data_IF_317294189785
#
_entry.id   IF_317294189785
#
_cell.length_a   1.000
_cell.length_b   1.000
_cell.length_c   1.000
_cell.angle_alpha   90.00
_cell.angle_beta   90.00
_cell.angle_gamma   90.00
#
_symmetry.space_group_name_H-M   'P 1'
#
loop_
_entity.id
_entity.type
_entity.pdbx_description
1 polymer ?
#
# COMPACT_ATOMS: atom_id res chain seq x y z
N UNK A 1 13.19 76.05 -28.57
CA UNK A 1 12.45 77.10 -27.60
C UNK A 1 12.97 77.13 -25.98
N UNK A 2 13.42 78.00 -25.68
CA UNK A 2 13.91 78.53 -24.59
C UNK A 2 12.98 78.50 -23.25
N UNK A 3 13.58 78.12 -22.29
CA UNK A 3 13.09 78.22 -20.84
C UNK A 3 13.90 77.96 -20.00
N UNK A 4 14.97 79.05 -19.36
CA UNK A 4 15.12 79.80 -18.38
C UNK A 4 14.92 78.95 -16.64
N UNK A 5 15.51 78.39 -15.90
CA UNK A 5 16.02 79.21 -14.27
C UNK A 5 15.13 79.06 -13.01
N UNK A 6 15.35 78.57 -12.69
CA UNK A 6 16.71 79.16 -11.38
C UNK A 6 16.50 78.87 -9.80
N UNK A 7 17.32 78.65 -9.49
CA UNK A 7 18.19 79.45 -7.81
C UNK A 7 17.42 78.06 -6.48
N UNK A 8 18.42 78.07 -5.50
CA UNK A 8 19.07 78.40 -4.08
C UNK A 8 19.43 77.27 -3.40
N UNK A 9 20.36 77.42 -2.97
CA UNK A 9 21.40 78.43 -2.17
C UNK A 9 22.50 77.39 -1.82
N UNK A 10 23.83 78.66 -1.49
CA UNK A 10 24.43 77.62 -0.77
C UNK A 10 23.99 77.64 0.70
N UNK A 11 25.08 76.84 1.34
CA UNK A 11 25.18 77.03 3.08
C UNK A 11 26.42 76.38 3.00
N UNK A 12 27.36 77.03 3.56
CA UNK A 12 28.91 76.09 3.79
C UNK A 12 28.87 75.91 5.55
N UNK A 13 29.60 74.91 5.76
CA UNK A 13 30.89 74.81 7.21
C UNK A 13 30.07 74.51 8.21
N UNK A 14 30.84 72.72 8.74
CA UNK A 14 30.52 72.71 10.09
C UNK A 14 30.75 71.14 10.17
N UNK A 15 32.06 70.41 9.77
CA UNK A 15 33.16 69.29 10.56
C UNK A 15 33.07 69.31 11.92
N UNK A 16 31.97 68.66 12.65
CA UNK A 16 32.58 68.12 14.26
C UNK A 16 32.39 66.27 14.03
N UNK A 17 33.62 65.80 14.04
CA UNK A 17 33.68 64.85 14.11
C UNK A 17 33.56 64.07 15.09
N UNK A 18 32.54 62.88 15.19
CA UNK A 18 31.55 61.75 16.18
C UNK A 18 32.73 61.03 16.21
N UNK A 19 33.18 60.31 17.52
CA UNK A 19 33.90 59.37 17.58
C UNK A 19 32.52 57.82 17.49
N UNK A 20 33.34 57.14 16.54
CA UNK A 20 33.29 55.88 16.34
C UNK A 20 32.85 54.91 16.77
N UNK A 21 31.65 54.67 17.96
CA UNK A 21 31.69 53.77 18.67
C UNK A 21 31.28 52.38 17.47
N UNK A 22 32.69 51.67 17.93
CA UNK A 22 32.59 50.15 17.40
C UNK A 22 31.86 49.25 17.78
N UNK A 23 30.64 48.72 17.16
CA UNK A 23 30.11 47.73 18.03
C UNK A 23 31.19 46.19 18.63
N UNK A 24 30.05 45.58 19.87
CA UNK A 24 30.87 44.32 20.45
C UNK A 24 30.71 43.30 19.09
N UNK A 25 31.92 42.70 18.90
CA UNK A 25 31.35 41.48 17.60
C UNK A 25 30.40 40.53 18.40
N UNK A 26 29.28 40.58 17.57
CA UNK A 26 28.56 39.64 17.39
C UNK A 26 29.29 38.04 17.84
N UNK A 27 29.12 37.41 19.05
CA UNK A 27 29.48 36.13 19.23
C UNK A 27 28.36 35.69 18.47
N UNK A 28 28.54 34.98 16.93
CA UNK A 28 27.72 34.04 16.23
C UNK A 28 27.50 32.64 17.00
N UNK A 29 27.03 32.28 17.56
CA UNK A 29 26.46 31.12 18.86
C UNK A 29 26.50 30.06 17.10
N UNK A 30 27.40 29.16 17.53
CA UNK A 30 27.36 27.98 17.01
C UNK A 30 25.77 27.15 17.25
N UNK A 31 24.93 27.76 16.01
CA UNK A 31 23.48 26.89 16.05
C UNK A 31 24.20 25.45 16.03
N UNK A 32 23.75 24.60 17.02
CA UNK A 32 24.05 23.07 17.25
C UNK A 32 22.98 22.76 15.86
N UNK A 33 23.31 21.82 14.59
CA UNK A 33 22.94 21.33 14.14
C UNK A 33 21.87 20.13 14.33
N UNK A 34 22.36 20.34 15.51
CA UNK A 34 21.91 18.63 16.47
C UNK A 34 19.97 18.35 16.57
N UNK A 35 19.09 19.32 15.95
CA UNK A 35 18.14 19.83 16.04
C UNK A 35 16.59 18.80 14.78
N UNK A 36 17.75 18.44 13.85
CA UNK A 36 16.90 18.31 12.37
C UNK A 36 17.29 16.30 12.18
N UNK A 37 17.70 15.88 13.10
CA UNK A 37 17.41 14.15 12.26
C UNK A 37 15.83 13.93 12.64
N UNK A 38 15.64 13.79 10.73
CA UNK A 38 14.17 13.33 10.47
C UNK A 38 13.85 11.80 11.25
N UNK A 39 12.42 12.40 12.14
CA UNK A 39 11.96 10.88 12.27
C UNK A 39 11.33 10.43 11.80
N UNK A 40 12.41 9.13 11.26
CA UNK A 40 11.63 8.12 11.09
C UNK A 40 11.11 7.07 11.58
N UNK A 41 9.62 7.62 11.64
CA UNK A 41 8.43 6.76 11.76
C UNK A 41 8.69 5.52 11.82
N UNK A 42 8.46 4.30 12.72
CA UNK A 42 8.59 3.05 12.22
C UNK A 42 7.59 2.73 10.73
N UNK A 43 7.76 2.00 10.04
CA UNK A 43 6.74 1.02 9.33
C UNK A 43 5.37 0.67 9.68
N UNK A 44 4.13 1.30 9.78
CA UNK A 44 2.82 0.58 10.58
C UNK A 44 2.82 -0.37 10.24
N UNK A 45 2.65 -1.04 11.55
CA UNK A 45 2.32 -2.28 11.44
C UNK A 45 1.07 -2.76 11.90
N UNK A 46 0.12 -3.46 10.91
CA UNK A 46 -1.14 -3.96 10.94
C UNK A 46 -1.65 -5.16 11.02
N UNK A 47 -2.25 -5.65 11.38
CA UNK A 47 -3.15 -6.90 11.84
C UNK A 47 -2.97 -7.34 10.15
N UNK A 48 -3.06 -8.78 10.15
CA UNK A 48 -3.37 -9.50 8.68
C UNK A 48 -4.11 -9.19 8.09
N UNK A 49 -5.82 -9.32 8.66
CA UNK A 49 -6.84 -8.82 8.02
C UNK A 49 -6.48 -7.78 7.38
N UNK A 50 -6.28 -6.72 7.56
CA UNK A 50 -5.77 -5.11 7.43
C UNK A 50 -4.59 -5.12 6.46
N UNK A 51 -3.80 -6.13 6.37
CA UNK A 51 -2.63 -5.56 5.95
C UNK A 51 -2.30 -5.56 4.09
N UNK A 52 -2.75 -6.50 3.54
CA UNK A 52 -3.10 -6.11 2.25
C UNK A 52 -3.81 -5.32 1.67
N UNK A 53 -4.92 -4.87 2.54
CA UNK A 53 -5.94 -4.13 1.80
C UNK A 53 -5.51 -3.08 1.77
N UNK A 54 -4.19 -1.94 3.12
CA UNK A 54 -4.03 -1.05 3.00
C UNK A 54 -2.64 -0.92 2.26
N UNK A 55 -1.88 -1.86 1.45
CA UNK A 55 -0.59 -2.10 0.82
C UNK A 55 -1.67 -2.22 -0.36
N UNK A 56 -2.34 -2.68 -0.59
CA UNK A 56 -2.46 -2.41 -2.06
C UNK A 56 -3.51 -1.18 -2.34
N UNK A 57 -4.27 -0.65 -1.37
CA UNK A 57 -5.05 0.99 -1.27
C UNK A 57 -3.72 1.96 -1.89
N UNK A 58 -2.50 1.73 -0.84
CA UNK A 58 -0.88 2.43 -1.12
C UNK A 58 -0.82 2.45 -2.52
N UNK A 59 -0.18 1.04 -3.18
CA UNK A 59 0.21 0.85 -4.23
C UNK A 59 -0.40 1.34 -5.58
N UNK A 60 -2.01 0.92 -5.66
CA UNK A 60 -3.27 2.13 -6.55
C UNK A 60 -2.46 3.73 -6.68
N UNK A 61 -2.68 4.34 -5.72
CA UNK A 61 -2.16 5.66 -5.42
C UNK A 61 -0.82 5.87 -5.89
N UNK A 62 0.18 5.07 -5.64
CA UNK A 62 1.86 4.76 -6.02
C UNK A 62 1.58 4.91 -7.95
N UNK A 63 0.89 3.60 -8.02
CA UNK A 63 1.43 3.03 -9.29
C UNK A 63 0.33 3.66 -10.29
N UNK A 64 -0.40 5.03 -9.65
CA UNK A 64 -1.69 5.67 -10.56
C UNK A 64 -2.90 4.98 -11.21
N UNK A 65 -3.37 3.46 -10.39
CA UNK A 65 -4.37 2.49 -10.75
C UNK A 65 -5.34 3.08 -10.01
N UNK A 66 -6.74 3.00 -10.90
CA UNK A 66 -7.57 3.65 -10.33
C UNK A 66 -8.94 2.37 -10.13
N UNK A 67 -10.10 2.86 -9.88
CA UNK A 67 -11.40 2.34 -9.44
C UNK A 67 -11.25 0.78 -8.88
N UNK A 68 -9.74 0.88 -7.76
CA UNK A 68 -10.00 -0.02 -6.67
C UNK A 68 -9.52 -1.59 -7.87
N UNK A 69 -8.87 -1.39 -8.41
CA UNK A 69 -8.69 -2.56 -9.57
C UNK A 69 -7.86 -3.45 -8.83
N UNK A 70 -6.60 -2.83 -8.61
CA UNK A 70 -6.03 -3.69 -7.76
C UNK A 70 -6.15 -4.62 -6.60
N UNK A 71 -7.16 -3.83 -5.49
CA UNK A 71 -8.06 -4.07 -4.70
C UNK A 71 -8.96 -4.96 -5.36
N UNK A 72 -9.43 -5.02 -6.02
CA UNK A 72 -10.74 -6.13 -6.35
C UNK A 72 -9.64 -7.15 -7.28
N UNK A 73 -8.59 -7.18 -7.99
CA UNK A 73 -7.53 -8.27 -8.14
C UNK A 73 -7.29 -9.15 -7.23
N UNK A 74 -6.89 -8.88 -5.62
CA UNK A 74 -6.20 -8.89 -4.37
C UNK A 74 -7.68 -10.07 -4.10
N UNK A 75 -8.72 -9.35 -3.57
CA UNK A 75 -9.61 -10.58 -3.17
C UNK A 75 -9.99 -11.68 -4.42
N UNK A 76 -9.85 -11.46 -5.68
CA UNK A 76 -9.88 -12.51 -6.80
C UNK A 76 -8.48 -13.64 -6.20
N UNK A 77 -7.51 -13.12 -5.61
CA UNK A 77 -6.55 -13.91 -6.10
C UNK A 77 -6.34 -14.72 -4.56
N UNK A 78 -6.77 -13.57 -3.15
CA UNK A 78 -6.50 -13.79 -1.78
C UNK A 78 -7.38 -13.57 -0.92
N UNK A 79 -8.73 -13.41 -1.61
CA UNK A 79 -9.80 -13.48 -0.45
C UNK A 79 -10.00 -14.55 0.33
N UNK A 80 -10.44 -14.31 1.53
CA UNK A 80 -11.12 -15.14 2.71
C UNK A 80 -11.99 -14.43 3.60
N UNK A 81 -12.96 -15.24 4.11
CA UNK A 81 -13.49 -15.23 5.39
C UNK A 81 -12.61 -15.52 6.62
N UNK A 82 -12.49 -14.48 7.62
CA UNK A 82 -12.25 -15.08 8.33
C UNK A 82 -13.15 -15.19 9.73
N UNK A 83 -12.41 -16.19 10.86
CA UNK A 83 -13.32 -16.33 11.49
C UNK A 83 -14.29 -15.87 12.43
N UNK A 84 -13.68 -14.36 12.37
CA UNK A 84 -14.45 -12.79 13.34
C UNK A 84 -15.21 -12.92 11.76
N UNK A 85 -15.37 -12.91 10.69
CA UNK A 85 -16.60 -12.82 9.65
C UNK A 85 -16.25 -11.77 8.56
N UNK A 86 -14.68 -11.41 9.11
CA UNK A 86 -14.30 -10.53 7.97
C UNK A 86 -14.14 -11.15 6.78
N UNK A 87 -14.33 -10.58 5.50
CA UNK A 87 -14.13 -10.61 4.25
C UNK A 87 -12.50 -9.80 3.95
N UNK A 88 -11.60 -10.14 3.81
CA UNK A 88 -10.57 -9.76 3.94
C UNK A 88 -9.70 -10.41 2.43
N UNK A 89 -8.54 -9.49 2.20
CA UNK A 89 -7.22 -9.87 1.19
C UNK A 89 -6.42 -10.55 2.35
N UNK A 90 -6.14 -11.53 2.31
CA UNK A 90 -4.89 -12.64 3.53
C UNK A 90 -3.70 -12.51 2.64
N UNK A 91 -2.83 -12.22 3.48
CA UNK A 91 -1.51 -11.47 3.17
C UNK A 91 -0.36 -13.48 3.08
N UNK A 92 -0.75 -14.04 4.13
CA UNK A 92 -0.16 -15.51 4.39
C UNK A 92 -0.87 -16.55 3.41
N UNK A 93 -0.63 -16.21 1.98
CA UNK A 93 -1.38 -17.25 1.17
C UNK A 93 -0.95 -17.27 0.37
N UNK A 94 -1.00 -19.17 0.03
CA UNK A 94 0.35 -19.73 -0.85
C UNK A 94 -0.83 -20.32 -1.85
N UNK A 95 -0.53 -20.35 -3.54
CA UNK A 95 -1.44 -21.39 -4.18
C UNK A 95 -0.07 -22.26 -4.82
N UNK A 96 -0.32 -23.36 -4.70
CA UNK A 96 0.45 -23.98 -5.35
C UNK A 96 -0.68 -25.50 -6.42
N UNK A 97 0.07 -24.90 -8.12
CA UNK A 97 -0.50 -25.78 -8.27
C UNK A 97 -2.12 -25.97 -9.09
N UNK A 98 -2.63 -24.33 -8.30
CA UNK A 98 -4.27 -24.41 -8.22
C UNK A 98 -4.32 -24.73 -6.83
N UNK A 99 -4.16 -25.13 -6.15
CA UNK A 99 -4.73 -25.41 -4.76
C UNK A 99 -4.02 -23.96 -3.76
N UNK A 100 -5.20 -23.63 -3.57
CA UNK A 100 -4.79 -22.14 -2.29
C UNK A 100 -4.96 -22.88 -1.12
N UNK A 101 -3.78 -22.21 -0.09
CA UNK A 101 -3.41 -22.32 1.28
C UNK A 101 -3.30 -21.43 2.26
N UNK A 102 -3.70 -20.94 3.31
CA UNK A 102 -3.81 -19.46 4.20
C UNK A 102 -3.28 -20.31 5.41
N UNK A 103 -2.24 -19.76 5.76
CA UNK A 103 -1.46 -19.91 6.89
C UNK A 103 -2.16 -18.41 7.83
N UNK A 104 -1.57 -19.25 9.13
CA UNK A 104 -1.82 -17.75 10.37
C UNK A 104 -1.20 -17.04 10.43
N UNK A 105 0.01 -17.43 10.16
CA UNK A 105 1.30 -16.48 10.15
C UNK A 105 2.61 -16.32 8.93
N UNK A 106 3.06 -15.70 8.45
CA UNK A 106 4.35 -15.62 7.58
C UNK A 106 5.34 -16.99 7.80
N UNK A 107 5.61 -17.07 9.19
CA UNK A 107 7.14 -17.66 9.16
C UNK A 107 5.94 -19.37 8.44
N UNK A 108 4.85 -19.57 9.00
CA UNK A 108 4.10 -21.09 8.17
C UNK A 108 4.17 -20.94 6.78
N UNK A 109 3.64 -19.75 6.38
CA UNK A 109 3.78 -19.87 4.91
C UNK A 109 5.05 -20.00 4.42
N UNK A 110 5.96 -19.76 4.80
CA UNK A 110 7.28 -19.25 4.57
C UNK A 110 8.04 -21.17 4.57
N UNK A 111 7.21 -21.74 5.72
CA UNK A 111 8.39 -23.22 6.13
C UNK A 111 7.21 -23.74 4.52
N UNK A 112 5.85 -23.69 4.70
CA UNK A 112 5.17 -24.19 3.49
C UNK A 112 5.62 -24.13 2.21
N UNK A 113 6.51 -22.94 1.24
CA UNK A 113 6.85 -22.78 0.65
C UNK A 113 8.37 -23.69 0.36
N UNK A 114 8.83 -23.48 1.31
CA UNK A 114 10.17 -24.25 1.19
C UNK A 114 10.10 -25.27 0.79
N UNK A 115 9.21 -26.26 1.92
CA UNK A 115 8.98 -27.37 1.73
C UNK A 115 8.79 -27.87 0.71
N UNK A 116 7.78 -27.18 -0.56
CA UNK A 116 6.90 -27.31 -1.44
C UNK A 116 8.26 -27.14 -2.48
N UNK A 117 8.85 -26.23 -2.69
CA UNK A 117 10.21 -26.37 -3.04
C UNK A 117 10.83 -26.88 -3.23
N UNK A 118 11.29 -27.78 -2.06
CA UNK A 118 12.00 -29.07 -1.79
C UNK A 118 11.71 -30.18 -1.98
N UNK A 119 9.95 -30.26 -2.32
CA UNK A 119 9.58 -31.38 -3.00
C UNK A 119 9.51 -31.18 -4.75
N UNK A 120 10.06 -30.52 -5.15
CA UNK A 120 10.32 -29.34 -6.62
C UNK A 120 9.07 -29.11 -7.43
N UNK A 121 7.88 -28.93 -6.52
CA UNK A 121 6.71 -27.93 -7.05
C UNK A 121 7.54 -26.50 -7.73
N UNK A 122 7.41 -26.09 -8.85
CA UNK A 122 8.01 -25.04 -9.63
C UNK A 122 6.89 -23.59 -9.38
N UNK A 123 5.73 -24.03 -9.63
CA UNK A 123 4.49 -23.04 -9.35
C UNK A 123 3.73 -22.79 -8.13
N UNK A 124 4.60 -21.51 -7.64
CA UNK A 124 4.05 -21.07 -6.33
C UNK A 124 3.68 -19.49 -6.78
N UNK A 125 2.48 -19.54 -6.33
CA UNK A 125 1.56 -18.28 -6.37
C UNK A 125 1.80 -17.46 -4.66
N UNK A 126 2.31 -16.58 -4.21
CA UNK A 126 2.45 -15.82 -3.00
C UNK A 126 1.93 -14.28 -2.77
N UNK A 127 1.53 -14.71 -1.39
CA UNK A 127 0.99 -13.10 -0.73
C UNK A 127 -0.22 -12.51 -1.47
N UNK A 128 -0.94 -11.12 -1.36
CA UNK A 128 -1.89 -10.48 -1.84
C UNK A 128 -2.41 -10.67 -2.85
N UNK A 129 -1.63 -10.57 -3.76
CA UNK A 129 -2.04 -10.82 -5.40
C UNK A 129 -1.32 -11.59 -5.66
N UNK A 130 -1.15 -13.01 -5.35
CA UNK A 130 -0.51 -14.08 -5.61
C UNK A 130 0.45 -14.01 -6.33
N UNK A 131 1.84 -13.38 -6.61
CA UNK A 131 3.07 -13.30 -7.78
C UNK A 131 3.51 -14.61 -8.27
N UNK A 132 3.17 -14.96 -8.67
CA UNK A 132 4.36 -16.56 -9.47
C UNK A 132 5.40 -16.25 -8.98
N UNK A 133 6.32 -17.44 -8.17
CA UNK A 133 8.02 -16.97 -7.92
C UNK A 133 8.69 -18.10 -9.14
N UNK A 134 7.88 -18.49 -9.87
CA UNK A 134 8.57 -19.53 -11.35
C UNK A 134 8.54 -18.01 -12.66
N UNK A 135 7.13 -17.64 -12.61
CA UNK A 135 7.54 -16.63 -13.91
C UNK A 135 7.92 -14.96 -13.77
N UNK A 136 8.35 -14.77 -12.11
CA UNK A 136 8.70 -13.81 -11.91
C UNK A 136 9.78 -13.74 -10.24
N UNK A 137 11.62 -14.49 -10.90
CA UNK A 137 12.24 -15.05 -10.19
C UNK A 137 13.11 -14.09 -9.34
N UNK A 138 12.75 -13.04 -10.03
CA UNK A 138 13.45 -11.17 -9.79
C UNK A 138 12.60 -10.64 -8.72
N UNK A 139 11.15 -10.69 -8.50
CA UNK A 139 10.15 -9.98 -8.16
C UNK A 139 10.67 -9.98 -6.27
N UNK A 140 11.16 -10.70 -5.76
CA UNK A 140 11.95 -10.29 -4.61
C UNK A 140 13.02 -10.92 -4.09
N UNK A 141 13.99 -10.43 -3.61
CA UNK A 141 15.05 -11.17 -3.34
C UNK A 141 15.04 -12.11 -2.20
N UNK A 142 13.90 -12.42 -1.73
CA UNK A 142 13.91 -13.36 -0.29
C UNK A 142 12.04 -13.91 -0.20
N UNK A 143 11.71 -14.53 0.37
CA UNK A 143 10.69 -15.04 0.79
C UNK A 143 9.73 -14.30 1.85
N UNK A 144 10.40 -13.61 2.71
CA UNK A 144 10.61 -12.83 3.46
C UNK A 144 9.65 -11.34 3.13
N UNK A 145 10.53 -10.95 1.94
CA UNK A 145 10.15 -9.72 1.61
C UNK A 145 8.66 -9.81 0.33
N UNK A 146 8.44 -11.35 -0.18
CA UNK A 146 7.58 -11.92 -1.19
C UNK A 146 6.39 -11.49 -0.57
N UNK A 147 6.04 -12.26 1.01
CA UNK A 147 5.44 -11.73 1.78
C UNK A 147 5.00 -10.75 2.50
N UNK A 148 5.93 -9.36 2.25
CA UNK A 148 5.22 -8.34 3.21
C UNK A 148 4.65 -7.93 2.10
N UNK A 149 3.40 -7.18 2.80
CA UNK A 149 2.00 -6.96 1.45
C UNK A 149 2.65 -5.58 1.05
N UNK A 150 3.49 -4.97 1.38
CA UNK A 150 3.55 -3.89 0.58
C UNK A 150 4.81 -3.96 -0.61
N UNK A 151 5.85 -4.88 -0.73
CA UNK A 151 6.64 -5.29 -1.26
C UNK A 151 5.25 -6.25 -2.81
N UNK A 152 4.50 -7.27 -1.98
CA UNK A 152 4.01 -7.63 -3.19
C UNK A 152 3.24 -6.98 -3.62
N UNK A 153 2.38 -6.03 -3.56
CA UNK A 153 1.07 -4.94 -3.49
C UNK A 153 1.96 -4.32 -4.75
N UNK A 154 2.98 -3.40 -4.70
CA UNK A 154 4.21 -2.58 -5.18
C UNK A 154 4.36 -3.91 -6.50
N UNK A 155 5.06 -4.89 -6.30
CA UNK A 155 5.90 -5.28 -7.45
C UNK A 155 4.20 -5.90 -8.52
N UNK A 156 3.18 -6.44 -8.07
CA UNK A 156 1.94 -6.54 -8.91
C UNK A 156 1.04 -4.91 -9.23
N UNK A 157 1.11 -4.34 -8.89
CA UNK A 157 0.88 -2.94 -9.59
C UNK A 157 1.76 -2.32 -10.24
N UNK A 158 3.14 -2.58 -10.46
CA UNK A 158 3.96 -2.40 -11.52
C UNK A 158 3.77 -3.42 -12.95
N UNK A 159 4.44 -4.80 -12.25
CA UNK A 159 3.45 -5.51 -13.23
C UNK A 159 2.45 -5.27 -13.97
N UNK A 160 0.85 -4.87 -13.51
CA UNK A 160 -0.16 -4.91 -14.10
C UNK A 160 -0.24 -3.69 -15.04
N UNK A 161 0.73 -2.68 -14.57
CA UNK A 161 1.36 -1.12 -15.52
C UNK A 161 1.77 -1.79 -16.74
N UNK A 162 2.79 -2.53 -16.65
CA UNK A 162 3.75 -3.07 -17.90
C UNK A 162 2.60 -3.79 -18.82
N UNK A 163 1.80 -4.52 -18.71
CA UNK A 163 1.05 -5.48 -18.87
C UNK A 163 -0.36 -4.36 -19.96
N UNK A 164 -0.58 -3.23 -18.88
CA UNK A 164 -0.97 -1.70 -19.58
C UNK A 164 -0.61 -1.48 -20.82
N UNK A 165 0.66 -1.17 -20.18
CA UNK A 165 1.80 -0.35 -21.80
C UNK A 165 1.59 -1.54 -22.93
N UNK A 166 1.81 -2.75 -22.44
CA UNK A 166 1.90 -3.94 -23.68
C UNK A 166 0.37 -4.29 -24.27
N UNK A 167 -0.20 -4.23 -23.53
CA UNK A 167 -1.44 -4.41 -24.60
C UNK A 167 -2.73 -3.64 -24.96
N UNK A 168 -2.17 -2.19 -24.49
CA UNK A 168 -2.96 -1.36 -24.86
C UNK A 168 -4.54 -0.86 -24.14
N UNK A 169 -5.18 -1.96 -23.24
CA UNK A 169 -6.34 -1.76 -23.00
C UNK A 169 -5.87 -2.65 -21.51
N UNK A 170 -6.72 -2.34 -19.92
CA UNK A 170 -6.31 -2.50 -18.75
C UNK A 170 -7.53 -4.10 -18.99
N UNK A 171 -8.37 -4.23 -19.74
CA UNK A 171 -9.05 -5.45 -19.63
C UNK A 171 -8.14 -6.52 -20.05
N UNK A 172 -7.38 -6.35 -21.12
CA UNK A 172 -6.38 -6.97 -21.71
C UNK A 172 -5.21 -7.54 -20.41
N UNK A 173 -5.21 -6.13 -20.31
CA UNK A 173 -3.75 -6.88 -18.65
C UNK A 173 -4.35 -7.29 -18.13
N UNK A 174 -5.40 -7.52 -17.70
CA UNK A 174 -6.19 -8.13 -15.93
C UNK A 174 -6.28 -9.60 -16.74
N UNK A 175 -6.61 -9.98 -17.85
CA UNK A 175 -6.59 -11.26 -18.69
C UNK A 175 -5.75 -11.54 -18.70
N UNK A 176 -4.25 -11.08 -18.74
CA UNK A 176 -2.56 -11.46 -18.88
C UNK A 176 -2.02 -11.55 -18.04
N UNK A 177 -2.53 -10.68 -16.39
CA UNK A 177 -1.95 -10.94 -15.55
C UNK A 177 -2.04 -11.92 -14.91
N UNK A 178 -3.18 -13.15 -15.18
CA UNK A 178 -3.34 -14.74 -14.17
C UNK A 178 -2.74 -15.83 -15.25
N UNK A 179 -3.18 -15.18 -17.33
CA UNK A 179 -2.44 -16.29 -17.96
C UNK A 179 -2.34 -15.81 -19.18
N UNK A 180 -1.48 -16.51 -19.90
CA UNK A 180 -0.95 -16.29 -21.26
C UNK A 180 -2.54 -17.14 -22.47
N UNK A 181 -2.78 -17.62 -21.57
CA UNK A 181 -4.20 -18.67 -22.24
C UNK A 181 -5.50 -17.88 -22.20
N UNK A 182 -6.07 -17.62 -23.27
CA UNK A 182 -7.20 -16.78 -23.58
C UNK A 182 -8.36 -17.11 -22.63
N UNK A 183 -8.44 -18.02 -23.00
CA UNK A 183 -9.92 -18.41 -21.90
C UNK A 183 -9.86 -18.71 -20.93
N UNK A 184 -9.16 -18.57 -19.74
CA UNK A 184 -8.37 -18.71 -18.29
C UNK A 184 -8.69 -16.73 -18.14
N UNK A 185 -7.87 -16.30 -18.78
CA UNK A 185 -7.77 -14.50 -18.87
C UNK A 185 -9.09 -14.11 -19.21
N UNK A 186 -10.34 -14.39 -19.72
CA UNK A 186 -11.39 -14.37 -19.90
C UNK A 186 -12.48 -14.57 -18.24
N UNK A 187 -11.98 -15.82 -18.06
CA UNK A 187 -12.89 -16.38 -16.71
C UNK A 187 -12.54 -15.25 -15.75
N UNK A 188 -10.90 -15.14 -15.47
CA UNK A 188 -10.07 -14.20 -14.59
C UNK A 188 -10.90 -13.07 -14.51
N UNK A 189 -10.82 -11.88 -15.50
CA UNK A 189 -11.18 -10.93 -15.97
C UNK A 189 -12.89 -10.74 -15.26
N UNK A 190 -13.54 -11.48 -15.82
CA UNK A 190 -14.96 -12.04 -15.78
C UNK A 190 -15.04 -11.64 -14.00
N UNK A 191 -14.61 -12.42 -12.77
CA UNK A 191 -14.07 -12.50 -11.37
C UNK A 191 -13.67 -11.37 -10.87
N UNK A 192 -12.83 -11.00 -11.60
CA UNK A 192 -12.37 -9.29 -11.10
C UNK A 192 -13.08 -7.99 -11.61
N UNK A 193 -13.83 -8.39 -12.41
CA UNK A 193 -15.24 -7.53 -12.41
C UNK A 193 -16.07 -7.82 -11.61
N UNK A 194 -16.47 -8.69 -11.25
CA UNK A 194 -17.33 -8.64 -10.16
C UNK A 194 -16.99 -8.68 -8.94
N UNK A 195 -15.56 -8.66 -8.57
CA UNK A 195 -15.16 -8.14 -7.24
C UNK A 195 -14.73 -6.69 -7.24
N UNK A 196 -14.40 -6.38 -8.35
CA UNK A 196 -14.85 -4.54 -8.60
C UNK A 196 -15.99 -4.04 -8.53
N UNK A 197 -16.95 -4.61 -8.92
CA UNK A 197 -18.32 -4.21 -8.06
C UNK A 197 -18.68 -4.45 -6.50
N UNK A 198 -18.49 -5.42 -6.39
CA UNK A 198 -18.35 -5.61 -4.94
C UNK A 198 -17.97 -4.76 -3.78
N UNK A 199 -16.25 -4.47 -4.18
CA UNK A 199 -15.45 -3.19 -3.68
C UNK A 199 -16.12 -2.18 -3.65
N UNK A 200 -16.28 -1.66 -5.10
CA UNK A 200 -17.10 -0.30 -4.87
C UNK A 200 -18.07 0.23 -4.28
N UNK A 201 -18.81 -1.11 -3.99
CA UNK A 201 -20.08 -0.92 -2.16
C UNK A 201 -19.42 -0.83 -0.84
N UNK A 202 -18.06 -1.64 -1.07
CA UNK A 202 -17.58 -1.87 0.26
C UNK A 202 -16.85 -1.01 0.83
N UNK A 203 -16.24 0.17 0.03
CA UNK A 203 -15.14 0.67 0.35
C UNK A 203 -15.28 1.52 1.98
N UNK A 204 -16.44 1.60 2.21
CA UNK A 204 -16.32 2.46 3.82
C UNK A 204 -15.82 0.94 4.74
N UNK A 205 -16.05 -0.33 4.52
CA UNK A 205 -15.69 -1.22 5.44
C UNK A 205 -14.25 -1.39 5.41
N UNK A 206 -13.87 -1.52 3.68
CA UNK A 206 -12.39 -1.75 3.26
C UNK A 206 -11.59 -0.51 3.92
N UNK A 207 -11.48 0.75 3.81
CA UNK A 207 -11.25 1.83 4.50
C UNK A 207 -11.11 1.78 5.89
N UNK A 208 -12.25 0.76 6.98
CA UNK A 208 -12.26 0.78 7.84
C UNK A 208 -11.34 -0.15 8.83
N UNK A 209 -11.16 -1.28 7.77
CA UNK A 209 -10.43 -2.24 7.67
C UNK A 209 -8.56 -1.65 7.71
N UNK A 210 -8.61 -1.34 6.41
CA UNK A 210 -7.10 -0.93 6.36
C UNK A 210 -6.78 0.28 7.43
N UNK A 211 -7.56 1.13 7.71
CA UNK A 211 -7.27 1.52 9.00
C UNK A 211 -6.88 1.18 10.43
N UNK A 212 -6.71 0.08 10.41
CA UNK A 212 -6.43 -0.92 11.58
C UNK A 212 -6.92 -0.85 12.94
N UNK A 213 -6.59 -1.42 14.10
CA UNK A 213 -7.23 -1.15 15.08
C UNK A 213 -6.79 0.46 15.80
N UNK A 214 -7.62 1.07 15.67
CA UNK A 214 -7.70 2.65 16.59
C UNK A 214 -7.30 2.05 18.50
N UNK A 215 -7.91 1.54 18.86
CA UNK A 215 -7.31 1.49 20.09
C UNK A 215 -6.37 0.85 20.63
N UNK A 216 -5.60 -0.20 20.12
CA UNK A 216 -4.51 -0.79 20.22
C UNK A 216 -3.12 0.11 20.46
N UNK A 217 -3.26 1.41 19.51
CA UNK A 217 -1.63 2.14 19.31
C UNK A 217 -1.70 2.65 20.87
N UNK A 218 -1.93 2.85 22.06
CA UNK A 218 -1.92 3.64 22.57
C UNK A 218 -1.27 2.63 24.02
N UNK A 219 -1.31 1.18 24.22
CA UNK A 219 -1.38 0.33 25.01
C UNK A 219 -0.78 -1.27 24.57
N UNK A 220 -0.22 -1.09 23.07
CA UNK A 220 0.33 -2.45 22.82
C UNK A 220 1.96 -2.31 23.36
N UNK A 221 2.01 -3.80 24.16
CA UNK A 221 3.61 -4.46 24.43
C UNK A 221 4.70 -4.19 23.44
N UNK A 222 5.91 -3.44 23.11
CA UNK A 222 6.69 -3.77 22.20
C UNK A 222 7.16 -5.00 21.72
N UNK A 223 7.10 -4.44 20.18
CA UNK A 223 6.56 -5.83 19.03
C UNK A 223 5.58 -6.77 18.35
N UNK A 224 4.10 -6.60 19.75
CA UNK A 224 3.26 -7.27 19.42
C UNK A 224 2.30 -6.46 18.35
N UNK A 225 1.49 -7.55 17.36
CA UNK A 225 0.78 -6.58 15.75
C UNK A 225 -0.23 -6.07 17.19
N UNK A 226 -0.95 -4.60 16.28
CA UNK A 226 -2.05 -3.88 16.85
C UNK A 226 -3.34 -4.99 17.13
N UNK A 227 -3.74 -5.22 18.01
CA UNK A 227 -5.22 -6.14 17.99
C UNK A 227 -6.63 -5.49 18.01
N UNK A 228 -7.31 -6.12 17.33
CA UNK A 228 -8.99 -5.43 17.28
C UNK A 228 -9.78 -5.18 18.60
N UNK A 229 -9.87 -4.32 19.09
CA UNK A 229 -11.10 -4.41 20.22
C UNK A 229 -12.39 -5.19 20.10
N UNK A 230 -13.24 -5.67 20.86
CA UNK A 230 -14.65 -6.30 20.83
C UNK A 230 -15.30 -5.83 20.11
N UNK A 231 -15.33 -4.42 20.17
CA UNK A 231 -16.27 -3.73 19.73
C UNK A 231 -16.05 -3.05 18.16
N UNK A 232 -14.73 -2.42 17.91
CA UNK A 232 -14.62 -2.82 16.38
C UNK A 232 -14.48 -3.93 15.77
N UNK A 233 -14.46 -5.34 16.51
CA UNK A 233 -14.59 -6.43 16.06
C UNK A 233 -16.37 -6.29 15.20
N UNK A 234 -17.17 -6.28 16.56
CA UNK A 234 -18.72 -6.35 16.24
C UNK A 234 -18.99 -5.31 15.16
N UNK A 235 -18.47 -4.18 15.03
CA UNK A 235 -18.78 -3.11 14.06
C UNK A 235 -18.08 -3.59 12.83
N UNK A 236 -16.91 -4.09 12.66
CA UNK A 236 -16.21 -4.59 11.20
C UNK A 236 -17.24 -5.50 10.82
N UNK A 237 -17.53 -6.61 11.79
CA UNK A 237 -18.01 -8.20 11.13
C UNK A 237 -20.05 -7.64 10.82
N UNK A 238 -20.18 -6.48 11.50
CA UNK A 238 -21.31 -6.12 11.45
C UNK A 238 -21.58 -5.76 9.71
N UNK A 239 -20.39 -4.76 9.41
CA UNK A 239 -20.18 -3.93 8.08
C UNK A 239 -19.81 -5.15 6.97
N UNK A 240 -19.14 -5.80 7.04
CA UNK A 240 -19.12 -6.86 6.44
C UNK A 240 -20.16 -7.91 5.76
N UNK A 241 -20.97 -8.07 6.63
CA UNK A 241 -21.85 -8.72 6.44
C UNK A 241 -23.23 -7.72 5.81
N UNK A 242 -23.15 -6.95 6.04
CA UNK A 242 -23.54 -6.15 5.19
C UNK A 242 -23.30 -6.18 3.71
N UNK A 243 -22.04 -5.81 3.60
CA UNK A 243 -21.83 -5.94 1.93
C UNK A 243 -21.67 -7.47 1.63
N UNK A 244 -21.48 -8.75 2.33
CA UNK A 244 -21.12 -10.24 1.80
C UNK A 244 -22.25 -10.43 1.43
N UNK A 245 -23.99 -10.15 1.75
CA UNK A 245 -25.12 -10.47 1.00
C UNK A 245 -25.50 -8.90 0.26
N UNK A 246 -24.70 -8.02 -0.03
CA UNK A 246 -25.04 -7.19 -1.09
C UNK A 246 -25.14 -7.90 -2.61
N UNK A 247 -25.77 -7.21 -3.72
CA UNK A 247 -26.52 -7.98 -5.21
C UNK A 247 -25.30 -8.25 -5.87
N UNK A 248 -23.90 -7.80 -5.85
CA UNK A 248 -22.66 -8.20 -6.19
C UNK A 248 -22.26 -9.18 -4.76
N UNK A 249 -22.32 -10.35 -4.96
CA UNK A 249 -21.06 -10.96 -3.90
C UNK A 249 -19.99 -11.50 -4.84
N UNK A 250 -19.06 -11.43 -3.03
CA UNK A 250 -17.49 -11.32 -3.64
C UNK A 250 -17.08 -12.67 -4.02
N UNK A 251 -16.51 -12.67 -5.26
CA UNK A 251 -15.39 -14.16 -5.79
C UNK A 251 -14.89 -14.37 -4.67
N UNK A 252 -14.68 -15.64 -4.01
CA UNK A 252 -13.56 -16.17 -3.51
C UNK A 252 -12.48 -16.85 -4.86
N UNK A 253 -11.09 -16.93 -4.03
CA UNK A 253 -10.38 -18.11 -5.25
C UNK A 253 -11.09 -19.14 -5.07
N UNK A 254 -10.80 -20.38 -6.58
CA UNK A 254 -11.34 -21.59 -6.54
C UNK A 254 -12.68 -21.70 -6.69
N UNK A 255 -13.82 -20.65 -6.51
CA UNK A 255 -15.60 -20.36 -6.85
C UNK A 255 -15.25 -21.03 -8.50
N UNK A 256 -15.68 -22.09 -8.70
CA UNK A 256 -15.84 -22.67 -10.15
C UNK A 256 -17.63 -22.16 -10.62
#
# INVERSE_FOLDING_TARGET
>A
MRRLAGLAALFLAGTAAAAEVKPPAAQIGTWSTALYAPRVLPARSLPPEAACIDAILVAEREAGVTDHMLLAMGFTEAGRMTADRLFTVWPWTVNTEGASHYFPTRDEAIAFVRAAQARGTRSIDVGCLQVNLKWHPDAFPDLETAFDPRANARYAARFLGDLHRAQGSLDAAIARYHSAQSERGAAYRERVGGNRRWVAGAMDYLKALAAGPQAAASQAAPGALPAWGRAELGRLSFLSSLYANAAAKPLLPGAD
#
